data_IF_451948603083
#
_entry.id   IF_451948603083
#
_cell.length_a   1.000
_cell.length_b   1.000
_cell.length_c   1.000
_cell.angle_alpha   90.00
_cell.angle_beta   90.00
_cell.angle_gamma   90.00
#
_symmetry.space_group_name_H-M   'P 1'
#
loop_
_entity.id
_entity.type
_entity.pdbx_description
1 polymer ?
#
# COMPACT_ATOMS: atom_id res chain seq x y z
N UNK A 1 -2.02 20.72 7.75
CA UNK A 1 -1.53 19.23 7.28
C UNK A 1 -2.76 18.38 7.87
N UNK A 2 -3.77 18.46 8.56
CA UNK A 2 -4.87 17.35 9.09
C UNK A 2 -5.87 17.67 7.88
N UNK A 3 -6.23 18.57 7.39
CA UNK A 3 -7.24 18.56 5.83
C UNK A 3 -6.49 17.63 5.19
N UNK A 4 -4.95 17.65 4.76
CA UNK A 4 -4.04 17.19 3.17
C UNK A 4 -4.39 15.71 4.20
N UNK A 5 -3.92 15.07 5.28
CA UNK A 5 -3.67 13.97 6.10
C UNK A 5 -4.68 13.09 5.45
N UNK A 6 -6.14 14.00 5.74
CA UNK A 6 -7.46 13.10 5.63
C UNK A 6 -7.67 13.24 3.99
N UNK A 7 -7.55 14.04 3.76
CA UNK A 7 -7.61 13.43 2.37
C UNK A 7 -6.94 12.42 1.59
N UNK A 8 -5.57 12.60 2.01
CA UNK A 8 -4.51 11.38 1.25
C UNK A 8 -4.99 10.04 2.00
N UNK A 9 -5.22 9.80 3.40
CA UNK A 9 -6.06 8.47 3.68
C UNK A 9 -6.95 8.14 2.81
N UNK A 10 -7.98 9.15 2.29
CA UNK A 10 -9.12 8.64 1.81
C UNK A 10 -9.08 8.28 0.48
N UNK A 11 -8.14 8.72 -0.19
CA UNK A 11 -7.35 8.39 -1.24
C UNK A 11 -6.52 7.40 -1.16
N UNK A 12 -5.74 6.52 -0.01
CA UNK A 12 -4.96 5.62 0.30
C UNK A 12 -5.78 4.36 0.25
N UNK A 13 -6.41 4.29 1.02
CA UNK A 13 -7.32 3.53 1.38
C UNK A 13 -8.72 3.04 0.52
N UNK A 14 -9.18 3.90 -0.80
CA UNK A 14 -9.87 3.83 -2.06
C UNK A 14 -8.97 3.28 -2.69
N UNK A 15 -7.76 3.42 -3.09
CA UNK A 15 -6.65 3.02 -4.18
C UNK A 15 -6.06 1.36 -3.52
N UNK A 16 -5.87 0.91 -2.23
CA UNK A 16 -5.84 0.04 -1.25
C UNK A 16 -7.08 -0.72 -1.84
N UNK A 17 -8.21 -0.46 -1.35
CA UNK A 17 -9.41 -1.26 -1.62
C UNK A 17 -9.65 -1.72 -3.44
N UNK A 18 -9.38 -0.43 -3.63
CA UNK A 18 -10.04 -0.97 -5.35
C UNK A 18 -8.51 -2.09 -5.78
N UNK A 19 -7.55 -1.81 -5.43
CA UNK A 19 -6.45 -2.99 -6.11
C UNK A 19 -6.46 -4.14 -5.38
N UNK A 20 -6.71 -4.10 -4.39
CA UNK A 20 -7.08 -5.64 -3.55
C UNK A 20 -8.64 -6.63 -3.67
N UNK A 21 -9.65 -5.59 -4.02
CA UNK A 21 -10.77 -6.23 -4.49
C UNK A 21 -10.98 -6.86 -6.08
N UNK A 22 -9.78 -6.69 -6.82
CA UNK A 22 -9.63 -7.41 -8.62
C UNK A 22 -9.49 -8.77 -7.89
N UNK A 23 -8.72 -9.26 -6.84
CA UNK A 23 -8.70 -10.69 -6.74
C UNK A 23 -9.98 -11.41 -6.41
N UNK A 24 -11.37 -11.18 -6.77
CA UNK A 24 -12.58 -11.11 -6.20
C UNK A 24 -13.18 -11.35 -7.58
N UNK A 25 -12.25 -10.73 -9.12
CA UNK A 25 -12.59 -10.90 -10.28
C UNK A 25 -11.92 -11.81 -11.32
N UNK A 26 -12.65 -12.85 -12.20
CA UNK A 26 -11.49 -13.56 -12.72
C UNK A 26 -10.04 -12.22 -13.72
N UNK A 27 -9.30 -12.70 -13.33
CA UNK A 27 -8.00 -11.85 -14.15
C UNK A 27 -8.31 -11.79 -15.58
N UNK A 28 -7.69 -10.76 -16.15
CA UNK A 28 -7.46 -10.81 -17.84
C UNK A 28 -6.47 -11.65 -18.14
N UNK A 29 -6.50 -12.48 -18.95
CA UNK A 29 -5.48 -13.17 -19.57
C UNK A 29 -3.72 -12.51 -19.61
N UNK A 30 -3.60 -11.39 -19.82
CA UNK A 30 -2.57 -10.69 -19.96
C UNK A 30 -1.60 -10.37 -18.49
N UNK A 31 -3.20 -9.97 -17.79
CA UNK A 31 -2.37 -10.16 -16.16
C UNK A 31 -2.23 -11.41 -15.36
N UNK A 32 -2.92 -12.33 -15.98
CA UNK A 32 -2.09 -13.45 -15.17
C UNK A 32 -0.91 -13.82 -15.26
N UNK A 33 -0.51 -13.95 -16.78
CA UNK A 33 0.58 -14.31 -17.36
C UNK A 33 1.73 -13.45 -16.92
N UNK A 34 1.72 -11.79 -16.59
CA UNK A 34 2.24 -11.36 -16.08
C UNK A 34 2.36 -11.45 -14.44
N UNK A 35 1.79 -11.68 -13.64
CA UNK A 35 1.54 -12.40 -12.65
C UNK A 35 2.09 -13.60 -12.13
N UNK A 36 2.12 -14.59 -13.08
CA UNK A 36 3.08 -15.82 -13.23
C UNK A 36 4.56 -15.67 -13.59
N UNK A 37 4.91 -14.64 -14.51
CA UNK A 37 6.06 -14.11 -14.45
C UNK A 37 6.50 -13.84 -13.58
N UNK A 38 5.88 -13.04 -12.71
CA UNK A 38 6.79 -12.57 -11.37
C UNK A 38 7.04 -13.76 -10.12
N UNK A 39 6.83 -14.97 -10.32
CA UNK A 39 6.16 -16.30 -9.61
C UNK A 39 5.16 -15.77 -8.50
N UNK A 40 4.08 -15.00 -9.17
CA UNK A 40 2.90 -15.55 -8.58
C UNK A 40 2.13 -15.77 -9.06
N UNK A 41 1.22 -17.06 -8.25
CA UNK A 41 0.65 -17.83 -8.74
C UNK A 41 -0.96 -17.07 -8.33
N UNK A 42 -2.36 -17.79 -8.05
CA UNK A 42 -3.54 -17.29 -8.18
C UNK A 42 -4.05 -17.08 -6.67
N UNK A 43 -3.08 -18.16 -5.61
CA UNK A 43 -3.54 -17.99 -3.98
C UNK A 43 -2.17 -16.84 -3.94
N UNK A 44 -1.45 -16.39 -4.53
CA UNK A 44 -0.46 -16.05 -4.24
C UNK A 44 -0.78 -14.58 -4.39
N UNK A 45 -1.40 -14.35 -5.54
CA UNK A 45 -2.52 -13.23 -5.80
C UNK A 45 -3.94 -12.93 -4.38
N UNK A 46 -4.51 -13.49 -4.31
CA UNK A 46 -5.31 -13.61 -3.71
C UNK A 46 -4.77 -13.19 -2.37
N UNK A 47 -3.92 -13.49 -1.69
CA UNK A 47 -3.29 -13.31 -0.52
C UNK A 47 -2.71 -11.80 -0.25
N UNK A 48 -2.10 -11.47 -1.68
CA UNK A 48 -1.62 -10.20 -1.54
C UNK A 48 -2.80 -9.38 -1.85
N UNK A 49 -4.19 -9.19 -2.35
CA UNK A 49 -5.05 -8.36 -2.84
C UNK A 49 -5.61 -8.51 -1.38
N UNK A 50 -5.93 -9.33 -0.47
CA UNK A 50 -6.47 -9.71 1.16
C UNK A 50 -5.40 -8.24 2.41
N UNK A 51 -3.96 -8.67 1.95
CA UNK A 51 -2.85 -7.76 1.95
C UNK A 51 -2.83 -6.34 2.05
N UNK A 52 -3.76 -6.21 0.96
CA UNK A 52 -3.94 -4.56 0.37
C UNK A 52 -5.09 -4.17 0.84
N UNK A 53 -5.92 -4.49 0.97
CA UNK A 53 -7.55 -4.61 2.04
C UNK A 53 -6.94 -4.29 3.46
N UNK A 54 -6.42 -5.15 4.19
CA UNK A 54 -6.58 -5.13 5.71
C UNK A 54 -5.42 -3.71 6.13
N UNK A 55 -4.26 -3.73 4.98
CA UNK A 55 -3.61 -2.38 5.37
C UNK A 55 -4.45 -1.31 5.33
N UNK A 56 -5.40 -1.06 4.08
CA UNK A 56 -6.14 -0.38 3.74
C UNK A 56 -6.85 0.05 5.08
N UNK A 57 -7.91 -0.83 5.69
CA UNK A 57 -8.50 -0.38 6.79
C UNK A 57 -7.65 -0.08 7.87
N UNK A 58 -7.00 -0.55 8.44
CA UNK A 58 -5.69 -0.61 9.03
C UNK A 58 -5.24 1.40 9.51
N UNK A 59 -5.10 1.65 7.86
CA UNK A 59 -5.00 2.91 7.86
C UNK A 59 -6.10 4.19 8.39
N UNK A 60 -7.19 3.33 8.49
CA UNK A 60 -8.56 4.29 8.76
C UNK A 60 -8.32 4.37 10.58
N UNK A 61 -8.04 3.82 11.05
CA UNK A 61 -7.46 3.93 12.45
C UNK A 61 -6.65 4.80 13.05
N UNK A 62 -6.09 5.65 13.94
CA UNK A 62 -5.25 6.77 14.61
C UNK A 62 -4.41 5.47 15.28
N UNK A 63 -4.93 4.50 16.16
CA UNK A 63 -4.03 3.32 16.94
C UNK A 63 -3.14 2.11 15.90
N UNK A 64 -3.71 2.00 14.62
CA UNK A 64 -3.25 0.92 13.87
C UNK A 64 -2.43 1.98 12.57
N UNK A 65 -2.92 3.15 12.80
CA UNK A 65 -2.28 3.87 11.64
C UNK A 65 -1.01 3.95 11.05
N UNK A 66 0.23 3.54 11.77
CA UNK A 66 1.31 2.93 11.32
C UNK A 66 1.20 1.74 10.67
N UNK A 67 1.10 0.66 11.63
CA UNK A 67 0.76 -0.26 10.57
C UNK A 67 0.43 -0.54 9.59
N UNK A 68 -0.97 0.15 9.42
CA UNK A 68 -1.53 -0.15 8.08
C UNK A 68 -0.32 0.58 6.74
N UNK A 69 0.19 1.87 7.24
CA UNK A 69 0.57 1.95 6.21
C UNK A 69 2.11 1.37 6.16
N UNK A 70 2.69 0.77 6.56
CA UNK A 70 4.12 0.22 6.69
C UNK A 70 3.54 -1.17 6.17
N UNK A 71 2.97 -2.11 6.19
CA UNK A 71 2.33 -3.36 5.80
C UNK A 71 2.25 -2.66 4.42
N UNK A 72 1.19 -1.93 3.85
CA UNK A 72 1.24 -1.17 2.31
C UNK A 72 2.63 -1.05 1.77
N UNK A 73 3.48 -0.52 2.16
CA UNK A 73 4.99 0.11 2.11
C UNK A 73 5.78 -1.05 1.83
N UNK A 74 5.67 -2.23 2.53
CA UNK A 74 6.39 -3.65 2.48
C UNK A 74 5.55 -4.92 1.16
N UNK A 75 4.04 -4.03 1.41
CA UNK A 75 3.96 -5.04 0.13
C UNK A 75 4.49 -4.69 -1.45
N UNK A 76 4.38 -3.08 -1.41
CA UNK A 76 4.89 -2.46 -2.75
C UNK A 76 6.33 -2.50 -2.59
N UNK A 77 7.11 -2.48 -2.09
CA UNK A 77 8.55 -2.92 -2.20
C UNK A 77 8.54 -4.39 -2.52
N UNK A 78 7.87 -5.09 -1.78
CA UNK A 78 8.17 -6.59 -2.15
C UNK A 78 7.50 -7.18 -3.71
N UNK A 79 6.12 -6.23 -4.19
CA UNK A 79 6.30 -5.99 -5.91
C UNK A 79 7.04 -5.87 -6.53
N UNK A 80 7.83 -4.52 -6.68
CA UNK A 80 8.93 -3.59 -7.28
C UNK A 80 10.32 -4.81 -7.13
N UNK A 81 10.29 -5.51 -6.22
CA UNK A 81 11.62 -6.55 -6.35
C UNK A 81 11.26 -7.55 -7.31
N UNK A 82 10.08 -8.10 -7.04
CA UNK A 82 10.08 -9.05 -7.94
C UNK A 82 9.54 -8.98 -9.30
N UNK A 83 9.34 -7.54 -9.67
CA UNK A 83 9.42 -6.90 -10.91
C UNK A 83 10.40 -6.46 -11.57
N UNK A 84 11.59 -6.40 -10.71
CA UNK A 84 12.90 -5.96 -10.95
C UNK A 84 13.23 -7.35 -11.64
N UNK A 85 13.38 -8.37 -10.16
CA UNK A 85 13.57 -9.45 -10.81
C UNK A 85 13.34 -10.41 -12.24
N UNK A 86 11.68 -9.81 -12.56
CA UNK A 86 11.36 -10.04 -13.64
C UNK A 86 12.14 -9.27 -14.54
N UNK A 87 13.20 -8.12 -14.83
CA UNK A 87 13.58 -7.50 -15.77
C UNK A 87 12.38 -6.49 -16.24
N UNK A 88 11.18 -6.26 -15.72
CA UNK A 88 10.24 -5.24 -15.74
C UNK A 88 10.80 -3.62 -15.37
N UNK A 89 11.36 -3.21 -15.60
CA UNK A 89 11.88 -1.91 -15.07
C UNK A 89 10.52 -0.98 -15.00
N UNK A 90 10.19 -0.80 -16.41
CA UNK A 90 8.57 0.09 -16.45
C UNK A 90 7.73 -0.11 -15.50
N UNK A 91 7.20 -1.44 -15.23
CA UNK A 91 6.14 -1.56 -14.32
C UNK A 91 6.46 -1.17 -12.80
N UNK A 92 7.75 -1.31 -12.71
CA UNK A 92 8.57 -1.31 -11.04
C UNK A 92 8.34 0.43 -10.89
N UNK A 93 9.03 1.35 -11.85
CA UNK A 93 8.70 2.48 -12.13
C UNK A 93 6.91 3.02 -11.40
N UNK A 94 6.12 2.28 -12.29
CA UNK A 94 4.75 2.52 -11.63
C UNK A 94 4.38 2.56 -10.11
N UNK A 95 5.15 1.29 -9.52
CA UNK A 95 5.16 1.34 -7.89
C UNK A 95 5.67 2.63 -6.75
N UNK A 96 6.29 3.36 -7.37
CA UNK A 96 7.72 4.33 -6.95
C UNK A 96 6.13 5.43 -6.39
N UNK A 97 5.53 6.08 -7.43
CA UNK A 97 4.06 7.17 -6.69
C UNK A 97 3.13 6.36 -5.90
N UNK A 98 2.83 4.79 -6.00
CA UNK A 98 2.05 4.31 -4.70
C UNK A 98 2.84 3.63 -3.67
N UNK A 99 4.18 3.99 -3.20
CA UNK A 99 4.68 3.63 -2.51
C UNK A 99 5.13 4.93 -1.52
N UNK A 100 5.15 6.00 -2.31
CA UNK A 100 5.46 7.24 -2.12
C UNK A 100 4.46 7.99 -0.55
N UNK A 101 3.22 7.04 -2.04
CA UNK A 101 1.91 7.49 -0.67
C UNK A 101 1.30 7.05 1.09
N UNK A 102 1.90 5.59 1.03
CA UNK A 102 2.18 5.34 2.58
C UNK A 102 3.11 5.94 3.55
N UNK A 103 4.06 6.17 2.56
CA UNK A 103 5.45 6.68 3.10
C UNK A 103 5.04 8.36 3.57
N UNK A 104 4.60 8.69 2.66
CA UNK A 104 4.14 10.03 2.79
C UNK A 104 3.27 10.26 4.14
N UNK A 105 2.21 8.92 4.12
CA UNK A 105 1.35 9.14 5.04
C UNK A 105 2.04 8.88 6.45
N UNK A 106 2.85 8.30 6.91
CA UNK A 106 3.80 8.03 7.81
C UNK A 106 4.10 9.47 8.61
N UNK A 107 4.76 10.32 7.53
CA UNK A 107 5.50 11.53 7.79
C UNK A 107 4.39 12.75 7.84
N UNK A 108 3.23 12.60 7.39
CA UNK A 108 2.31 13.13 7.91
C UNK A 108 1.60 13.33 8.97
N UNK A 109 1.31 12.09 9.68
CA UNK A 109 1.10 11.43 10.89
C UNK A 109 -1.09 11.55 10.51
N UNK A 110 -1.99 10.39 11.27
CA UNK A 110 -3.57 10.33 10.91
C UNK A 110 -3.69 12.04 11.68
N UNK A 111 -4.91 12.25 11.24
CA UNK A 111 -5.61 13.83 11.28
C UNK A 111 -6.14 13.58 12.51
N UNK A 112 -6.76 12.63 13.37
CA UNK A 112 -7.43 12.11 14.27
C UNK A 112 -6.47 12.45 15.93
N UNK A 113 -4.72 12.11 15.20
CA UNK A 113 -4.53 12.18 16.74
C UNK A 113 -4.45 13.71 17.47
N UNK A 114 -4.48 13.16 18.95
CA UNK A 114 -4.85 14.47 19.26
C UNK A 114 -2.68 15.70 19.28
N UNK A 115 -3.46 16.96 19.07
CA UNK A 115 -1.95 17.75 18.86
C UNK A 115 -1.07 17.89 20.07
N UNK A 116 -1.79 17.56 21.03
CA UNK A 116 -1.10 17.59 22.26
C UNK A 116 -0.53 16.33 23.09
N UNK A 117 -0.02 15.28 22.71
CA UNK A 117 0.85 14.20 23.23
C UNK A 117 1.41 13.92 21.57
N UNK A 118 2.94 14.16 22.26
CA UNK A 118 4.34 13.79 21.45
C UNK A 118 4.42 14.61 20.62
N UNK A 119 5.43 15.12 20.53
CA UNK A 119 6.41 15.19 19.76
C UNK A 119 6.68 14.50 19.04
N UNK A 120 6.74 14.25 18.04
CA UNK A 120 7.63 13.69 16.92
C UNK A 120 9.25 13.34 17.69
N UNK A 121 9.07 11.75 17.74
CA UNK A 121 10.36 11.43 18.76
C UNK A 121 11.85 11.97 18.23
N UNK A 122 12.11 12.90 18.27
CA UNK A 122 13.67 12.94 17.74
C UNK A 122 13.87 11.55 17.94
N UNK A 123 14.55 11.65 16.74
CA UNK A 123 15.35 10.42 16.21
C UNK A 123 16.89 10.35 17.28
N UNK A 124 16.97 9.89 17.84
CA UNK A 124 18.08 9.89 18.91
C UNK A 124 19.20 9.07 17.57
#
# INVERSE_FOLDING_TARGET
MKILSGILIAISVYIGLNHGSRVFRKPSAAYAEMMLSLGITDPVRIVFGLWAIAAALLTVFPATFFWGNTLRAIQLILMMALVLKAGNYKFALIEIPFLLLPLLLIYLGHPLRSAGTDNAMPIK
#
